data_IF_934314108068
#
_entry.id   IF_934314108068
#
_cell.length_a   1.000
_cell.length_b   1.000
_cell.length_c   1.000
_cell.angle_alpha   90.00
_cell.angle_beta   90.00
_cell.angle_gamma   90.00
#
_symmetry.space_group_name_H-M   'P 1'
#
loop_
_entity.id
_entity.type
_entity.pdbx_description
1 polymer ?
#
# COMPACT_ATOMS: atom_id res chain seq x y z
N UNK A 1 16.57 33.58 17.30
CA UNK A 1 14.89 34.11 17.70
C UNK A 1 13.93 33.58 16.79
N UNK A 2 14.40 34.06 15.37
CA UNK A 2 13.20 34.14 14.47
C UNK A 2 13.50 32.40 13.41
N UNK A 3 14.05 31.78 13.55
CA UNK A 3 14.23 30.53 12.60
C UNK A 3 13.15 29.04 13.51
N UNK A 4 12.78 29.38 14.89
CA UNK A 4 12.16 28.63 15.27
C UNK A 4 11.04 28.63 15.49
N UNK A 5 10.30 30.40 15.36
CA UNK A 5 8.86 30.64 14.55
C UNK A 5 7.93 30.31 13.59
N UNK A 6 9.33 30.02 12.86
CA UNK A 6 8.90 29.88 11.30
C UNK A 6 8.68 28.22 11.42
N UNK A 7 9.40 27.51 12.07
CA UNK A 7 8.81 25.58 11.95
C UNK A 7 7.37 25.90 12.64
N UNK A 8 7.09 26.40 13.72
CA UNK A 8 6.03 26.47 14.54
C UNK A 8 4.96 26.87 13.66
N UNK A 9 4.94 27.56 12.86
CA UNK A 9 4.09 28.25 11.82
C UNK A 9 4.06 27.33 10.59
N UNK A 10 4.47 27.21 10.07
CA UNK A 10 4.50 26.01 9.36
C UNK A 10 3.66 24.50 9.82
N UNK A 11 3.93 23.87 10.51
CA UNK A 11 3.30 22.66 11.43
C UNK A 11 1.88 23.14 11.86
N UNK A 12 1.73 24.25 12.02
CA UNK A 12 0.46 24.59 12.60
C UNK A 12 -0.58 24.67 11.31
N UNK A 13 -0.14 25.32 10.40
CA UNK A 13 -1.23 25.69 8.89
C UNK A 13 -0.98 24.58 8.08
N UNK A 14 -0.11 23.57 8.05
CA UNK A 14 -0.32 21.85 7.41
C UNK A 14 -1.23 21.07 8.15
N UNK A 15 -1.65 21.46 9.93
CA UNK A 15 -2.54 20.90 10.12
C UNK A 15 -4.18 21.33 9.85
N UNK A 16 -3.84 22.49 9.27
CA UNK A 16 -5.63 23.34 9.11
C UNK A 16 -5.53 23.05 7.76
N UNK A 17 -4.68 23.35 7.12
CA UNK A 17 -4.79 23.00 5.63
C UNK A 17 -5.68 21.34 5.06
N UNK A 18 -4.98 20.13 5.92
CA UNK A 18 -5.48 18.77 5.63
C UNK A 18 -6.78 18.84 6.44
N UNK A 19 -6.88 19.59 7.12
CA UNK A 19 -8.37 18.97 8.16
C UNK A 19 -9.77 19.46 7.49
N UNK A 20 -9.45 20.53 6.64
CA UNK A 20 -10.39 21.36 5.97
C UNK A 20 -10.96 20.75 4.97
N UNK A 21 -9.91 19.76 3.91
CA UNK A 21 -10.41 18.93 3.13
C UNK A 21 -11.23 17.65 3.34
N UNK A 22 -11.32 17.38 4.29
CA UNK A 22 -12.24 16.30 4.79
C UNK A 22 -13.50 16.59 5.05
N UNK A 23 -13.74 17.67 5.57
CA UNK A 23 -15.11 18.13 6.18
C UNK A 23 -16.15 19.05 4.99
N UNK A 24 -15.43 20.03 3.67
CA UNK A 24 -16.30 20.39 3.36
C UNK A 24 -16.48 19.76 1.89
N UNK A 25 -17.00 19.47 1.44
CA UNK A 25 -17.36 18.57 0.01
C UNK A 25 -17.93 20.23 -1.02
N UNK A 26 -17.29 20.99 -0.52
CA UNK A 26 -17.59 22.19 -1.36
C UNK A 26 -16.21 22.82 -2.26
N UNK A 27 -16.30 23.13 -3.09
CA UNK A 27 -15.05 24.05 -4.38
C UNK A 27 -14.36 25.01 -3.29
N UNK A 28 -13.64 24.39 -2.49
CA UNK A 28 -12.59 25.31 -1.82
C UNK A 28 -10.65 25.02 -2.59
N UNK A 29 -11.01 26.17 -3.40
CA UNK A 29 -9.51 26.38 -4.38
C UNK A 29 -8.32 26.33 -3.28
N UNK A 30 -8.03 25.04 -2.91
CA UNK A 30 -6.52 24.77 -2.29
C UNK A 30 -5.57 25.69 -2.94
N UNK A 31 -4.61 26.06 -2.13
CA UNK A 31 -3.89 27.33 -2.34
C UNK A 31 -2.42 26.65 -3.06
N UNK A 32 -3.05 25.81 -4.18
CA UNK A 32 -1.84 25.02 -4.76
C UNK A 32 -0.24 25.43 -4.92
N UNK A 33 0.03 26.81 -4.04
CA UNK A 33 1.42 26.82 -3.48
C UNK A 33 1.90 26.15 -2.79
N UNK A 34 1.19 25.24 -1.68
CA UNK A 34 1.90 24.40 -0.35
C UNK A 34 2.03 23.67 -1.22
N UNK A 35 1.47 22.60 -2.07
CA UNK A 35 1.44 21.37 -2.49
C UNK A 35 2.80 21.18 -3.31
N UNK A 36 3.32 22.26 -3.72
CA UNK A 36 5.19 22.83 -4.86
C UNK A 36 5.99 22.67 -3.62
N UNK A 37 5.76 23.46 -2.29
CA UNK A 37 6.83 23.52 -1.65
C UNK A 37 7.25 22.33 -0.87
N UNK A 38 7.01 21.27 -0.78
CA UNK A 38 6.89 20.31 -0.15
C UNK A 38 7.59 18.59 -1.22
N UNK A 39 7.19 19.23 -2.75
CA UNK A 39 7.88 18.74 -3.96
C UNK A 39 8.72 19.41 -4.88
N UNK A 40 10.26 19.20 -4.25
CA UNK A 40 11.38 19.22 -4.89
C UNK A 40 11.23 20.53 -5.98
N UNK A 41 10.32 20.96 -6.23
CA UNK A 41 10.26 22.11 -7.68
C UNK A 41 9.79 23.70 -6.68
N UNK A 42 10.81 24.51 -6.33
CA UNK A 42 10.78 25.26 -6.13
C UNK A 42 9.92 26.69 -7.73
N UNK A 43 8.26 26.38 -7.12
CA UNK A 43 7.52 27.56 -7.97
C UNK A 43 7.44 28.48 -6.91
N UNK A 44 7.77 29.97 -7.51
CA UNK A 44 7.38 31.49 -7.42
C UNK A 44 6.01 31.15 -7.56
N UNK A 45 5.36 31.61 -6.45
CA UNK A 45 3.60 32.12 -6.42
C UNK A 45 2.59 32.03 -7.70
N UNK A 46 3.30 31.11 -8.55
CA UNK A 46 2.74 31.07 -10.25
C UNK A 46 1.74 29.66 -9.89
N UNK A 47 0.60 29.92 -10.77
CA UNK A 47 -0.67 28.80 -10.76
C UNK A 47 -0.06 28.05 -11.18
N UNK A 48 0.23 26.96 -10.60
CA UNK A 48 0.70 25.46 -11.60
C UNK A 48 -0.35 25.23 -12.39
N UNK A 49 0.20 25.55 -13.82
CA UNK A 49 -0.34 24.87 -14.84
C UNK A 49 -0.22 23.06 -15.58
N UNK A 50 -0.70 22.50 -14.81
CA UNK A 50 -1.40 20.94 -14.90
C UNK A 50 -0.74 20.60 -16.00
N UNK A 51 -1.29 20.91 -17.42
CA UNK A 51 -1.75 21.09 -18.53
C UNK A 51 -0.67 21.05 -19.87
N UNK A 52 1.03 21.90 -18.32
CA UNK A 52 2.30 21.59 -18.92
C UNK A 52 2.82 20.64 -18.39
N UNK A 53 2.34 19.69 -17.40
CA UNK A 53 3.30 18.65 -16.93
C UNK A 53 3.50 17.45 -17.74
N UNK A 54 4.62 17.10 -17.76
CA UNK A 54 4.94 15.95 -18.64
C UNK A 54 4.29 14.27 -17.41
N UNK A 55 2.93 14.13 -17.74
CA UNK A 55 2.64 13.10 -16.90
C UNK A 55 3.73 11.29 -16.68
N UNK A 56 4.44 11.79 -17.69
CA UNK A 56 5.91 10.48 -17.63
C UNK A 56 6.47 10.73 -17.00
N UNK A 57 7.32 11.60 -17.33
CA UNK A 57 8.15 12.12 -16.12
C UNK A 57 8.32 12.16 -15.10
N UNK A 58 6.88 13.07 -14.40
CA UNK A 58 6.58 12.89 -12.95
C UNK A 58 6.37 11.67 -12.61
N UNK A 59 5.57 10.71 -12.93
CA UNK A 59 5.46 9.42 -12.70
C UNK A 59 6.87 8.09 -12.20
N UNK A 60 7.96 8.61 -13.19
CA UNK A 60 9.06 7.76 -12.98
C UNK A 60 9.59 8.37 -11.97
N UNK A 61 9.55 9.83 -11.69
CA UNK A 61 10.34 10.66 -10.63
C UNK A 61 9.77 10.22 -9.25
N UNK A 62 8.51 9.88 -9.08
CA UNK A 62 7.29 9.98 -7.83
C UNK A 62 7.84 8.49 -7.37
N UNK A 63 7.98 7.32 -8.50
CA UNK A 63 8.26 5.49 -8.13
C UNK A 63 9.76 6.14 -8.31
N UNK A 64 10.74 6.53 -8.62
CA UNK A 64 11.82 6.57 -8.04
C UNK A 64 12.23 6.97 -6.92
N UNK A 65 11.51 8.29 -6.31
CA UNK A 65 11.37 8.87 -4.98
C UNK A 65 10.86 7.54 -4.34
N UNK A 66 10.05 7.04 -4.28
CA UNK A 66 9.40 6.03 -4.06
C UNK A 66 9.74 4.71 -3.50
N UNK A 67 10.64 3.81 -4.49
CA UNK A 67 11.54 2.74 -3.97
C UNK A 67 12.88 3.28 -2.97
N UNK A 68 13.29 4.76 -3.20
CA UNK A 68 14.59 4.93 -2.68
C UNK A 68 14.10 4.80 -1.56
N UNK A 69 12.82 5.52 -0.82
CA UNK A 69 12.30 4.96 0.37
C UNK A 69 12.36 3.80 1.09
N UNK A 70 11.95 2.99 0.26
CA UNK A 70 11.59 1.70 0.74
C UNK A 70 13.04 0.67 0.95
N UNK A 71 14.04 0.98 -0.02
CA UNK A 71 15.43 0.64 0.15
C UNK A 71 16.43 1.35 1.17
N UNK A 72 15.90 2.54 1.76
CA UNK A 72 16.82 3.61 2.68
C UNK A 72 16.93 3.21 3.82
N UNK A 73 18.09 2.73 4.39
CA UNK A 73 17.84 2.51 6.09
C UNK A 73 17.55 3.70 7.09
N UNK A 74 18.57 4.73 6.50
CA UNK A 74 18.12 6.26 7.55
C UNK A 74 17.00 6.77 7.29
N UNK A 75 16.47 6.66 8.56
CA UNK A 75 15.37 7.37 8.27
C UNK A 75 15.06 8.61 8.07
N UNK A 76 16.09 9.85 8.49
CA UNK A 76 15.73 11.05 8.02
C UNK A 76 15.58 11.07 6.10
N UNK A 77 16.91 10.29 5.90
CA UNK A 77 16.79 9.70 4.37
C UNK A 77 15.10 9.44 3.60
N UNK A 78 15.01 8.03 4.77
CA UNK A 78 14.01 8.00 4.13
C UNK A 78 12.37 8.49 3.83
N UNK A 79 12.18 9.60 5.33
CA UNK A 79 11.59 10.86 5.33
C UNK A 79 11.21 11.56 4.06
N UNK A 80 12.43 12.28 4.04
CA UNK A 80 12.84 13.47 2.56
C UNK A 80 12.53 12.57 0.99
N UNK A 81 12.85 11.01 0.72
CA UNK A 81 11.95 10.48 -0.06
C UNK A 81 10.77 10.16 -0.06
N UNK A 82 10.11 10.31 1.09
CA UNK A 82 8.45 10.00 0.93
C UNK A 82 7.89 10.97 0.62
N UNK A 83 8.60 12.18 1.57
CA UNK A 83 7.87 13.48 0.97
C UNK A 83 7.86 14.00 -0.64
N UNK A 84 9.18 13.90 -1.25
CA UNK A 84 9.52 13.77 -2.92
C UNK A 84 8.45 13.04 -3.52
N UNK A 85 8.41 11.65 -2.96
CA UNK A 85 7.08 10.94 -3.87
C UNK A 85 6.04 11.41 -3.27
N UNK A 86 5.56 11.62 -2.60
CA UNK A 86 4.18 11.92 -2.07
C UNK A 86 3.92 13.50 -2.99
N UNK A 87 4.75 14.39 -3.15
CA UNK A 87 5.02 15.75 -4.12
C UNK A 87 4.50 15.49 -5.51
N UNK A 88 5.23 14.31 -6.16
CA UNK A 88 5.31 13.87 -7.65
C UNK A 88 3.73 13.19 -7.98
N UNK A 89 3.12 12.13 -6.49
CA UNK A 89 1.80 11.47 -6.92
C UNK A 89 0.63 12.18 -6.59
N UNK A 90 0.95 13.26 -5.97
CA UNK A 90 -0.31 14.37 -5.38
C UNK A 90 -0.22 14.90 -6.87
N UNK A 91 0.61 15.67 -7.23
CA UNK A 91 0.75 16.17 -9.01
C UNK A 91 0.32 15.54 -10.05
N UNK A 92 0.25 14.04 -10.04
CA UNK A 92 -0.31 13.42 -11.09
C UNK A 92 -1.96 13.07 -10.62
N UNK A 93 -2.25 12.72 -9.25
CA UNK A 93 -3.48 13.47 -9.03
C UNK A 93 -4.53 14.47 -8.91
N UNK A 94 -3.63 15.39 -9.65
CA UNK A 94 -4.67 16.77 -9.96
C UNK A 94 -4.62 16.81 -11.43
N UNK A 95 -3.50 15.92 -12.23
CA UNK A 95 -3.45 15.87 -13.55
C UNK A 95 -4.58 15.04 -13.91
N UNK A 96 -5.20 13.71 -13.23
CA UNK A 96 -6.30 12.82 -13.78
C UNK A 96 -6.62 12.24 -11.96
N UNK A 97 -7.84 13.06 -11.70
CA UNK A 97 -8.12 12.43 -10.31
C UNK A 97 -8.59 11.18 -10.12
N UNK A 98 -9.31 10.20 -11.41
CA UNK A 98 -9.00 8.96 -11.46
C UNK A 98 -8.37 8.09 -12.04
N UNK A 99 -7.19 8.64 -12.01
CA UNK A 99 -6.22 7.38 -12.06
C UNK A 99 -5.54 6.98 -10.39
N UNK A 100 -5.74 5.58 -10.78
CA UNK A 100 -6.12 4.87 -9.67
C UNK A 100 -4.56 4.56 -9.11
N UNK A 101 -3.55 4.57 -9.72
CA UNK A 101 -2.72 4.26 -9.48
C UNK A 101 -1.74 5.59 -9.02
N UNK A 102 -1.46 6.35 -8.87
CA UNK A 102 -1.08 7.59 -7.92
C UNK A 102 -1.78 7.64 -6.30
N UNK A 103 -2.90 7.03 -6.78
CA UNK A 103 -3.99 7.31 -5.14
C UNK A 103 -3.68 6.61 -4.64
N UNK A 104 -3.38 5.38 -5.24
CA UNK A 104 -3.00 3.67 -4.45
C UNK A 104 -1.48 4.88 -3.98
N UNK A 105 -1.02 4.61 -4.60
CA UNK A 105 0.47 4.88 -3.72
C UNK A 105 0.55 6.30 -2.82
N UNK A 106 -0.26 7.27 -3.06
CA UNK A 106 -0.13 8.31 -1.59
C UNK A 106 -0.84 7.37 -0.48
N UNK A 107 -1.82 6.36 -0.85
CA UNK A 107 -2.12 5.86 0.15
C UNK A 107 -0.90 4.66 0.89
N UNK A 108 0.18 4.49 0.16
CA UNK A 108 1.41 3.16 0.82
C UNK A 108 1.72 4.58 1.17
N UNK A 109 2.23 6.26 0.65
CA UNK A 109 3.22 6.83 1.53
C UNK A 109 2.71 6.85 2.89
N UNK A 110 1.59 7.30 3.35
CA UNK A 110 1.00 8.15 4.19
C UNK A 110 1.27 6.20 4.97
N UNK A 111 0.79 5.58 4.65
CA UNK A 111 1.08 3.68 5.55
C UNK A 111 2.89 3.72 6.16
N UNK A 112 3.55 4.52 4.97
CA UNK A 112 5.12 4.25 5.54
C UNK A 112 5.08 4.97 6.32
N UNK A 113 4.90 6.55 6.32
CA UNK A 113 4.76 7.42 7.24
C UNK A 113 4.20 7.52 8.70
N UNK A 114 3.29 6.26 8.88
CA UNK A 114 2.39 6.09 10.42
C UNK A 114 1.07 6.60 9.99
N UNK A 115 0.71 7.62 9.19
CA UNK A 115 -0.33 8.50 9.00
C UNK A 115 -1.10 7.39 8.74
N UNK A 116 -1.73 6.68 9.44
CA UNK A 116 -3.17 5.81 9.63
C UNK A 116 -4.67 6.36 8.67
N UNK A 117 -4.78 7.16 9.36
CA UNK A 117 -6.25 8.08 8.88
C UNK A 117 -5.74 8.14 7.68
N UNK A 118 -4.97 9.11 7.03
CA UNK A 118 -4.59 9.62 5.62
C UNK A 118 -4.53 8.46 4.70
N UNK A 119 -3.63 7.64 4.95
CA UNK A 119 -3.79 6.19 4.27
C UNK A 119 -4.88 5.74 4.42
N UNK A 120 -5.74 5.49 5.07
CA UNK A 120 -7.22 4.80 4.96
C UNK A 120 -8.12 5.91 4.05
N UNK A 121 -8.09 7.10 4.42
CA UNK A 121 -8.35 8.12 3.45
C UNK A 121 -8.44 8.30 1.84
N UNK A 122 -6.84 8.00 1.79
CA UNK A 122 -6.96 7.90 0.16
C UNK A 122 -6.70 5.99 -0.39
N UNK A 123 -6.83 4.81 0.26
CA UNK A 123 -7.54 3.86 0.15
C UNK A 123 -8.94 3.53 -0.44
N UNK A 124 -9.95 4.76 0.96
CA UNK A 124 -11.06 4.45 0.55
C UNK A 124 -11.35 5.60 -0.80
N UNK A 125 -10.66 6.81 -1.30
CA UNK A 125 -10.86 7.17 -2.13
C UNK A 125 -10.51 6.28 -3.72
N UNK A 126 -9.42 5.40 -3.35
CA UNK A 126 -9.43 4.39 -5.24
C UNK A 126 -10.61 3.70 -5.01
N UNK A 127 -10.86 2.61 -3.56
CA UNK A 127 -12.27 2.04 -3.70
C UNK A 127 -13.20 2.85 -4.36
N UNK A 128 -13.66 3.89 -4.09
CA UNK A 128 -15.19 4.81 -4.56
C UNK A 128 -14.80 4.62 -6.07
N UNK A 129 -13.73 5.08 -6.53
CA UNK A 129 -13.61 4.88 -7.80
C UNK A 129 -13.47 3.70 -8.46
N UNK A 130 -13.08 2.56 -8.56
CA UNK A 130 -13.40 0.99 -8.96
C UNK A 130 -13.23 0.53 -7.32
N UNK A 131 -14.15 -0.02 -6.91
CA UNK A 131 -14.32 -1.19 -5.64
C UNK A 131 -13.33 -2.67 -5.82
N UNK A 132 -12.98 -2.97 -7.12
CA UNK A 132 -13.00 -4.36 -7.28
C UNK A 132 -11.65 -4.09 -7.91
N UNK A 133 -10.76 -3.12 -7.77
CA UNK A 133 -9.50 -2.90 -8.55
C UNK A 133 -8.71 -3.54 -7.98
N UNK A 134 -8.21 -4.56 -8.47
CA UNK A 134 -7.14 -5.77 -7.47
C UNK A 134 -5.71 -5.36 -7.17
N UNK A 135 -5.04 -3.92 -7.31
CA UNK A 135 -4.04 -3.44 -6.96
C UNK A 135 -4.44 -2.68 -5.73
N UNK A 136 -5.79 -2.08 -5.60
CA UNK A 136 -6.36 -1.36 -4.75
C UNK A 136 -6.30 -2.06 -3.37
N UNK A 137 -7.18 -3.05 -3.33
CA UNK A 137 -7.30 -4.50 -2.81
C UNK A 137 -5.52 -4.88 -1.98
N UNK A 138 -5.24 -5.33 -3.00
CA UNK A 138 -3.94 -5.92 -2.54
C UNK A 138 -3.29 -5.27 -1.60
N UNK A 139 -3.08 -3.55 -1.92
CA UNK A 139 -1.72 -2.40 -0.90
C UNK A 139 -2.59 -2.35 0.21
N UNK A 140 -4.38 -2.25 0.13
CA UNK A 140 -5.21 -2.17 1.84
C UNK A 140 -5.25 -3.23 2.08
N UNK A 141 -5.06 -4.86 2.16
CA UNK A 141 -4.85 -5.77 2.48
C UNK A 141 -3.62 -5.83 3.15
N UNK A 142 -2.29 -5.31 2.42
CA UNK A 142 -1.08 -4.83 3.35
C UNK A 142 -1.33 -4.27 3.99
N UNK A 143 -2.12 -3.07 4.43
CA UNK A 143 -2.29 -2.41 5.29
C UNK A 143 -2.82 -2.83 6.47
N UNK A 144 -3.72 -3.65 6.52
CA UNK A 144 -4.86 -4.47 7.48
C UNK A 144 -3.37 -5.35 7.51
N UNK A 145 -2.84 -6.20 7.31
CA UNK A 145 -1.51 -7.13 7.74
C UNK A 145 -0.69 -6.59 8.39
N UNK A 146 -0.02 -5.24 8.09
CA UNK A 146 1.36 -4.54 9.25
C UNK A 146 0.25 -4.44 10.49
N UNK A 147 -0.79 -4.41 10.75
CA UNK A 147 -1.76 -4.21 11.88
C UNK A 147 -1.92 -5.09 12.66
N UNK A 148 -1.69 -6.64 12.12
CA UNK A 148 -2.38 -8.02 12.54
C UNK A 148 -3.65 -7.84 12.04
N UNK A 149 -4.48 -7.32 11.63
CA UNK A 149 -6.10 -7.30 11.34
C UNK A 149 -5.94 -8.32 10.33
N UNK A 150 -6.04 -9.84 10.22
CA UNK A 150 -5.78 -10.82 9.68
C UNK A 150 -7.48 -11.02 9.02
N UNK A 151 -8.20 -10.90 9.43
CA UNK A 151 -9.62 -10.79 9.16
C UNK A 151 -10.08 -9.97 7.57
N UNK A 152 -9.78 -8.75 8.20
CA UNK A 152 -9.28 -7.29 7.11
C UNK A 152 -8.60 -7.67 6.15
N UNK A 153 -7.63 -7.65 6.62
CA UNK A 153 -6.71 -8.47 5.01
C UNK A 153 -6.71 -8.81 4.58
N UNK A 154 -7.48 -10.38 5.06
CA UNK A 154 -7.72 -11.75 4.03
C UNK A 154 -8.98 -11.50 3.31
N UNK A 155 -9.93 -10.03 3.73
CA UNK A 155 -10.93 -9.65 3.19
C UNK A 155 -10.87 -9.02 1.52
N UNK A 156 -9.59 -8.33 1.68
CA UNK A 156 -9.50 -7.64 0.90
C UNK A 156 -7.87 -8.14 -0.20
N UNK A 157 -7.50 -9.26 0.19
CA UNK A 157 -6.63 -10.33 -0.61
C UNK A 157 -7.28 -11.00 -1.38
N UNK A 158 -9.04 -11.41 -1.01
CA UNK A 158 -9.70 -12.56 -1.25
C UNK A 158 -10.74 -11.58 -2.59
N UNK A 159 -10.95 -10.04 -2.34
CA UNK A 159 -10.93 -9.18 -3.58
C UNK A 159 -10.03 -9.18 -4.90
N UNK A 160 -8.24 -8.99 -4.28
CA UNK A 160 -7.60 -8.75 -5.48
C UNK A 160 -7.41 -10.11 -6.07
N UNK A 161 -7.16 -11.24 -5.37
CA UNK A 161 -7.26 -12.63 -6.20
C UNK A 161 -8.89 -13.04 -7.31
N UNK A 162 -9.65 -12.57 -6.56
CA UNK A 162 -10.58 -13.00 -7.59
C UNK A 162 -11.04 -11.81 -8.78
N UNK A 163 -10.09 -10.41 -8.65
CA UNK A 163 -10.31 -9.35 -9.89
C UNK A 163 -9.35 -9.80 -10.72
N UNK A 164 -8.13 -10.30 -10.47
CA UNK A 164 -7.13 -10.02 -11.62
C UNK A 164 -5.53 -10.68 -10.99
N UNK A 165 -6.16 -10.86 -9.59
CA UNK A 165 -4.56 -11.43 -8.74
C UNK A 165 -4.33 -12.80 -9.06
N UNK A 166 -5.09 -13.41 -9.64
CA UNK A 166 -5.86 -15.20 -9.25
C UNK A 166 -4.43 -16.15 -9.67
N UNK A 167 -3.02 -15.59 -10.55
CA UNK A 167 -2.18 -16.29 -10.91
C UNK A 167 -0.54 -15.55 -10.41
N UNK A 168 -1.12 -14.17 -9.23
CA UNK A 168 -0.34 -13.49 -8.58
C UNK A 168 0.64 -13.94 -7.44
N UNK A 169 1.77 -14.88 -7.59
CA UNK A 169 2.08 -15.56 -6.38
C UNK A 169 2.57 -15.12 -5.37
N UNK A 170 2.69 -13.74 -5.28
CA UNK A 170 2.64 -12.70 -3.90
C UNK A 170 1.01 -12.83 -3.14
N UNK A 171 0.01 -12.67 -3.80
CA UNK A 171 -1.31 -12.46 -3.55
C UNK A 171 -1.57 -14.57 -2.72
N UNK A 172 -1.41 -15.47 -3.50
CA UNK A 172 -1.11 -16.53 -3.11
C UNK A 172 -0.71 -16.69 -1.79
N UNK A 173 0.77 -16.72 -1.59
CA UNK A 173 0.92 -16.79 -0.19
C UNK A 173 0.66 -15.48 1.11
N UNK A 174 -0.24 -14.67 0.60
CA UNK A 174 -0.34 -13.37 1.20
C UNK A 174 -1.89 -14.03 2.13
N UNK A 175 -2.44 -14.78 1.49
CA UNK A 175 -3.24 -15.63 1.46
C UNK A 175 -3.31 -16.37 2.36
N UNK A 176 -2.57 -17.66 2.12
CA UNK A 176 -1.68 -18.69 3.24
C UNK A 176 -1.77 -18.07 4.23
N UNK A 177 -0.45 -17.17 4.25
CA UNK A 177 -0.49 -16.83 5.35
C UNK A 177 -1.66 -16.37 6.13
N UNK A 178 -2.42 -15.38 5.93
CA UNK A 178 -3.47 -14.71 6.75
C UNK A 178 -4.48 -15.95 6.96
N UNK A 179 -4.67 -17.08 6.31
CA UNK A 179 -5.56 -18.48 6.46
C UNK A 179 -4.93 -19.10 7.72
N UNK A 180 -3.42 -19.23 7.88
CA UNK A 180 -2.40 -19.66 9.26
C UNK A 180 -2.78 -18.71 10.03
N UNK A 181 -2.96 -17.70 10.29
CA UNK A 181 -2.86 -16.63 11.62
C UNK A 181 -3.97 -17.04 11.64
N UNK A 182 -5.04 -17.15 11.06
CA UNK A 182 -6.95 -17.15 11.52
C UNK A 182 -6.87 -18.80 11.86
N UNK A 183 -5.80 -19.82 11.82
CA UNK A 183 -6.09 -21.06 12.53
C UNK A 183 -6.46 -21.90 11.06
N UNK A 184 -6.96 -21.62 10.09
CA UNK A 184 -7.58 -22.63 8.93
C UNK A 184 -6.47 -23.12 7.94
N UNK A 185 -5.77 -24.22 8.92
CA UNK A 185 -4.83 -24.71 7.96
C UNK A 185 -4.71 -25.41 6.60
N UNK A 186 -6.09 -25.85 6.74
CA UNK A 186 -6.59 -26.86 5.38
C UNK A 186 -6.55 -25.50 4.31
N UNK A 187 -6.99 -23.95 4.28
CA UNK A 187 -7.14 -23.66 3.32
C UNK A 187 -5.72 -22.89 3.38
N UNK A 188 -5.14 -22.23 4.45
CA UNK A 188 -3.51 -22.42 4.54
C UNK A 188 -3.03 -22.81 3.29
N UNK A 189 -2.90 -24.51 3.41
CA UNK A 189 -2.09 -25.20 3.11
C UNK A 189 -2.54 -25.48 0.80
N UNK A 190 -4.02 -25.38 1.06
CA UNK A 190 -4.29 -25.17 -0.57
C UNK A 190 -3.78 -23.83 -1.24
N UNK A 191 -3.70 -22.94 -0.59
CA UNK A 191 -3.19 -21.59 -0.51
C UNK A 191 -1.24 -21.58 -1.27
N UNK A 192 -0.49 -22.36 -0.22
CA UNK A 192 0.35 -22.64 -0.47
C UNK A 192 1.16 -23.19 -1.73
N UNK A 193 -0.10 -24.98 -1.34
CA UNK A 193 0.18 -25.88 -2.66
C UNK A 193 -0.34 -24.99 -4.10
N UNK A 194 -1.36 -23.82 -3.97
CA UNK A 194 -1.37 -22.99 -5.91
C UNK A 194 0.08 -22.47 -5.91
N UNK A 195 0.35 -21.32 -4.77
CA UNK A 195 1.55 -20.80 -4.81
C UNK A 195 3.05 -21.40 -5.58
N UNK A 196 3.38 -22.77 -4.74
CA UNK A 196 4.45 -23.92 -4.99
C UNK A 196 4.41 -24.46 -6.42
N UNK A 197 2.87 -24.40 -6.67
CA UNK A 197 3.00 -24.78 -8.47
C UNK A 197 3.49 -23.71 -9.61
N UNK A 198 3.32 -23.18 -8.68
CA UNK A 198 3.29 -21.36 -9.81
C UNK A 198 5.40 -21.16 -9.57
N UNK A 199 5.87 -21.48 -8.57
CA UNK A 199 7.00 -21.02 -8.25
C UNK A 199 7.95 -22.20 -7.37
N UNK A 200 8.41 -23.46 -7.87
CA UNK A 200 8.15 -24.55 -7.09
C UNK A 200 9.99 -24.08 -5.69
N UNK A 201 10.69 -23.26 -6.58
CA UNK A 201 12.13 -22.90 -6.07
C UNK A 201 11.92 -21.62 -5.07
N UNK A 202 10.94 -21.11 -4.42
CA UNK A 202 10.52 -20.06 -4.14
C UNK A 202 11.34 -20.03 -2.81
N UNK A 203 12.08 -19.09 -2.29
CA UNK A 203 12.65 -19.20 -1.03
C UNK A 203 11.52 -18.69 0.32
N UNK A 204 10.48 -18.49 -0.08
CA UNK A 204 9.62 -18.53 0.42
C UNK A 204 8.51 -19.55 0.87
N UNK A 205 8.70 -20.79 0.40
CA UNK A 205 7.83 -21.94 0.24
C UNK A 205 8.85 -22.96 1.00
N UNK A 206 10.23 -23.05 0.84
CA UNK A 206 10.62 -24.57 1.07
C UNK A 206 10.83 -25.04 2.41
N UNK A 207 10.29 -24.70 3.62
CA UNK A 207 10.02 -25.40 4.90
C UNK A 207 8.42 -25.69 4.99
N UNK A 208 7.54 -24.71 4.31
CA UNK A 208 6.13 -24.92 4.60
C UNK A 208 5.51 -25.87 3.53
N UNK A 209 6.07 -26.21 2.37
CA UNK A 209 6.12 -27.36 1.46
C UNK A 209 6.63 -28.80 2.29
N UNK A 210 7.22 -28.88 3.51
CA UNK A 210 7.57 -30.06 4.27
C UNK A 210 6.65 -30.05 4.98
N UNK A 211 6.11 -28.99 5.53
CA UNK A 211 5.43 -28.95 6.48
C UNK A 211 3.47 -29.68 6.19
N UNK A 212 3.54 -28.98 5.11
CA UNK A 212 2.22 -29.22 4.14
C UNK A 212 2.42 -30.80 3.65
N UNK A 213 3.03 -31.37 3.01
CA UNK A 213 3.27 -33.06 3.18
C UNK A 213 2.89 -33.78 4.16
N UNK A 214 3.65 -33.14 5.43
CA UNK A 214 3.30 -34.06 6.89
C UNK A 214 1.88 -33.72 7.41
N UNK A 215 1.32 -32.71 7.28
CA UNK A 215 -0.01 -32.76 7.59
C UNK A 215 -1.11 -32.96 6.63
N UNK A 216 -0.87 -33.57 5.23
CA UNK A 216 -1.14 -34.34 4.40
C UNK A 216 -1.37 -35.81 5.34
N UNK A 217 -0.48 -36.23 5.20
CA UNK A 217 0.08 -37.43 5.98
C UNK A 217 -0.34 -37.82 7.28
N UNK A 218 -0.79 -36.53 7.90
CA UNK A 218 -1.47 -36.50 9.48
C UNK A 218 -2.89 -36.60 9.09
N UNK A 219 -3.00 -35.95 8.13
CA UNK A 219 -4.73 -35.69 7.99
C UNK A 219 -5.46 -36.65 7.30
N UNK A 220 -4.51 -37.57 6.74
CA UNK A 220 -4.94 -38.79 5.66
C UNK A 220 -5.18 -39.99 6.48
N UNK A 221 -5.33 -40.02 7.53
CA UNK A 221 -5.64 -40.97 8.56
C UNK A 221 -4.07 -42.56 8.55
N UNK A 222 -3.33 -42.06 7.75
CA UNK A 222 -2.26 -42.89 7.79
C UNK A 222 -1.42 -43.12 9.10
N UNK A 223 -1.14 -42.26 9.80
CA UNK A 223 -0.90 -42.84 11.67
C UNK A 223 -1.67 -43.11 12.46
N UNK A 224 -3.14 -43.30 11.76
CA UNK A 224 -4.02 -43.91 12.90
C UNK A 224 -3.59 -45.35 12.79
N UNK A 225 -3.36 -46.18 11.65
CA UNK A 225 -3.06 -47.60 11.19
C UNK A 225 -2.31 -47.89 11.22
N UNK A 226 -1.73 -47.35 11.93
CA UNK A 226 -0.15 -48.16 12.17
C UNK A 226 0.22 -47.71 14.06
N UNK A 227 -1.39 -47.43 14.80
CA UNK A 227 -0.94 -47.82 16.14
C UNK A 227 -1.60 -49.09 16.99
N UNK A 228 -2.25 -49.64 15.82
CA UNK A 228 -3.19 -51.03 15.81
C UNK A 228 -2.18 -52.04 15.63
N UNK A 229 -1.04 -52.44 15.27
CA UNK A 229 -1.05 -53.68 15.07
C UNK A 229 0.29 -54.05 16.88
#
# INVERSE_FOLDING_TARGET
MQRQNTLIYNKKILTILFGAFLILGSTCSFDKSYAVEYGAIKYNDAFIDYSKIDKDETLKKADYYFNKALTTREEKQKKDFLLRASGEYFILTQIDPKDLYPIVQMARVYDYEDQNSYAKAYFFKALKIDKLNADTNYYFGEYYYSRDDYKRALYFYNIAFENGSKENFNVLIKMALMYEKLGDLLRANQYYKKAYLMKPNSSALPDKSRELEELKYKNSGYYSKRRTK
#
